data_IF_526154746153
#
_entry.id   IF_526154746153
#
_cell.length_a   1.000
_cell.length_b   1.000
_cell.length_c   1.000
_cell.angle_alpha   90.00
_cell.angle_beta   90.00
_cell.angle_gamma   90.00
#
_symmetry.space_group_name_H-M   'P 1'
#
loop_
_entity.id
_entity.type
_entity.pdbx_description
1 polymer ?
#
# COMPACT_ATOMS: atom_id res chain seq x y z
N UNK A 1 -25.05 -48.31 -9.03
CA UNK A 1 -24.98 -48.68 -7.45
C UNK A 1 -23.82 -47.26 -7.12
N UNK A 2 -24.93 -46.55 -6.71
CA UNK A 2 -23.80 -45.60 -5.30
C UNK A 2 -22.22 -44.57 -5.93
N UNK A 3 -22.42 -43.21 -5.88
CA UNK A 3 -21.97 -41.67 -4.93
C UNK A 3 -21.16 -42.42 -4.08
N UNK A 4 -20.02 -41.17 -3.71
CA UNK A 4 -20.32 -40.25 -3.39
C UNK A 4 -19.02 -39.17 -3.32
N UNK A 5 -18.77 -37.89 -3.50
CA UNK A 5 -18.16 -37.08 -2.86
C UNK A 5 -16.94 -36.92 -2.48
N UNK A 6 -16.37 -35.14 -3.02
CA UNK A 6 -16.95 -34.26 -2.38
C UNK A 6 -15.93 -34.05 -1.20
N UNK A 7 -14.78 -32.82 -0.50
CA UNK A 7 -14.37 -32.80 0.64
C UNK A 7 -13.94 -31.33 0.60
N UNK A 8 -15.06 -30.24 0.59
CA UNK A 8 -14.19 -28.82 0.76
C UNK A 8 -13.38 -28.62 2.01
N UNK A 9 -12.24 -28.50 2.41
CA UNK A 9 -11.18 -27.92 3.34
C UNK A 9 -12.00 -26.57 4.33
N UNK A 10 -12.67 -26.81 4.69
CA UNK A 10 -12.59 -25.79 6.03
C UNK A 10 -11.58 -25.55 7.24
N UNK A 11 -10.63 -24.28 7.10
CA UNK A 11 -9.99 -24.00 7.94
C UNK A 11 -10.68 -23.50 8.96
N UNK A 12 -10.25 -24.41 10.18
CA UNK A 12 -10.51 -23.74 11.78
C UNK A 12 -9.83 -23.13 12.36
N UNK A 13 -10.40 -22.18 12.69
CA UNK A 13 -9.66 -20.83 13.59
C UNK A 13 -10.02 -21.10 14.64
N UNK A 14 -8.89 -21.73 15.59
CA UNK A 14 -8.67 -21.80 17.02
C UNK A 14 -7.36 -21.98 17.78
N UNK A 15 -7.21 -20.19 18.56
CA UNK A 15 -6.02 -20.26 18.98
C UNK A 15 -6.89 -18.89 19.62
N UNK A 16 -6.94 -18.26 20.90
CA UNK A 16 -6.52 -18.68 21.94
C UNK A 16 -7.55 -18.00 23.26
N UNK A 17 -8.45 -19.14 23.83
CA UNK A 17 -8.95 -18.72 25.26
C UNK A 17 -8.35 -19.06 26.45
N UNK A 18 -7.62 -18.43 26.94
CA UNK A 18 -7.10 -18.28 28.28
C UNK A 18 -6.51 -17.43 29.21
N UNK A 19 -7.78 -16.88 29.70
CA UNK A 19 -7.91 -15.75 30.77
C UNK A 19 -9.84 -16.13 31.63
N UNK A 20 -9.37 -17.56 32.28
CA UNK A 20 -10.86 -17.62 33.78
C UNK A 20 -10.17 -18.96 34.45
N UNK A 21 -10.14 -18.59 35.65
CA UNK A 21 -10.10 -19.35 36.86
C UNK A 21 -9.45 -18.50 37.88
N UNK A 22 -10.96 -17.94 38.66
CA UNK A 22 -11.23 -18.42 40.30
C UNK A 22 -12.30 -17.10 40.29
N UNK A 23 -13.28 -17.28 40.85
CA UNK A 23 -14.43 -18.07 42.21
C UNK A 23 -15.48 -18.08 42.10
N UNK A 24 -16.29 -19.29 42.17
CA UNK A 24 -17.46 -19.51 42.23
C UNK A 24 -17.92 -19.30 43.76
N UNK A 25 -19.41 -19.04 43.84
CA UNK A 25 -20.41 -20.04 44.74
C UNK A 25 -21.69 -18.86 45.09
N UNK A 26 -22.32 -19.56 45.67
CA UNK A 26 -23.26 -18.95 46.14
C UNK A 26 -24.70 -18.41 44.39
N UNK A 27 -25.74 -19.26 44.38
CA UNK A 27 -26.54 -19.94 45.03
C UNK A 27 -27.71 -19.60 44.94
N UNK A 28 -29.16 -20.05 44.47
CA UNK A 28 -30.69 -19.73 44.88
C UNK A 28 -31.59 -19.27 43.40
N UNK A 29 -31.87 -20.52 43.19
CA UNK A 29 -33.50 -21.01 42.47
C UNK A 29 -34.69 -19.75 42.53
N UNK A 30 -35.53 -19.67 41.55
CA UNK A 30 -36.28 -18.50 41.56
C UNK A 30 -36.87 -17.57 40.41
N UNK A 31 -37.90 -18.26 39.96
CA UNK A 31 -38.96 -18.17 38.27
C UNK A 31 -40.23 -17.19 39.31
N UNK A 32 -40.12 -16.20 38.71
CA UNK A 32 -41.28 -15.93 38.73
C UNK A 32 -41.97 -14.19 38.64
N UNK A 33 -41.74 -13.71 37.37
CA UNK A 33 -42.96 -12.64 36.67
C UNK A 33 -42.84 -11.41 36.73
N UNK A 34 -43.04 -10.69 35.86
CA UNK A 34 -43.98 -9.40 35.51
C UNK A 34 -43.23 -7.88 35.40
N UNK A 35 -42.46 -7.86 34.31
CA UNK A 35 -42.38 -6.36 34.43
C UNK A 35 -43.82 -5.55 33.69
N UNK A 36 -44.23 -4.34 34.28
CA UNK A 36 -44.25 -3.24 33.45
C UNK A 36 -43.94 -1.75 33.99
N UNK A 37 -43.87 -1.42 32.72
CA UNK A 37 -42.82 0.28 32.85
C UNK A 37 -43.60 1.10 33.51
N UNK A 38 -42.18 2.04 33.83
CA UNK A 38 -42.63 3.47 34.93
C UNK A 38 -43.04 4.64 33.72
N UNK A 39 -44.31 5.25 34.29
CA UNK A 39 -45.18 6.42 33.85
C UNK A 39 -44.38 7.54 34.42
N UNK A 40 -44.59 8.80 33.81
CA UNK A 40 -43.95 9.92 34.40
C UNK A 40 -44.54 10.88 35.58
N UNK A 41 -44.27 12.06 35.93
CA UNK A 41 -44.30 13.51 36.32
C UNK A 41 -44.72 13.78 37.89
N UNK A 42 -43.64 14.60 38.37
CA UNK A 42 -44.19 16.24 39.46
C UNK A 42 -44.51 15.49 40.93
N UNK A 43 -44.54 16.49 41.82
CA UNK A 43 -43.81 17.57 42.08
C UNK A 43 -43.97 18.05 43.78
N UNK A 44 -42.81 18.13 44.25
CA UNK A 44 -42.96 18.92 45.56
C UNK A 44 -43.32 19.07 47.12
N UNK A 45 -42.97 19.03 47.92
CA UNK A 45 -43.51 19.65 49.35
C UNK A 45 -41.96 19.97 50.29
N UNK A 46 -42.49 21.60 50.55
CA UNK A 46 -41.41 22.51 51.46
C UNK A 46 -41.62 22.23 52.90
N UNK A 47 -40.47 22.66 53.70
CA UNK A 47 -40.74 22.67 55.17
C UNK A 47 -39.39 23.22 56.01
N UNK A 48 -39.77 24.02 56.41
CA UNK A 48 -38.95 25.00 56.66
C UNK A 48 -38.61 24.86 58.61
N UNK A 49 -37.48 25.14 59.53
CA UNK A 49 -37.38 25.43 60.42
C UNK A 49 -35.61 25.98 60.91
N UNK A 50 -35.12 26.56 61.47
CA UNK A 50 -33.75 26.88 61.76
C UNK A 50 -33.66 27.49 62.95
N UNK A 51 -32.86 26.90 64.13
CA UNK A 51 -31.73 28.47 64.40
C UNK A 51 -30.35 28.49 64.50
N UNK A 52 -29.64 29.36 64.44
CA UNK A 52 -27.99 29.30 64.73
C UNK A 52 -28.16 29.40 66.63
N UNK A 53 -26.75 29.97 67.30
CA UNK A 53 -25.03 29.86 66.21
C UNK A 53 -23.97 29.22 67.47
N UNK A 54 -22.97 29.29 66.66
CA UNK A 54 -21.72 30.15 67.52
C UNK A 54 -20.17 29.81 66.90
N UNK A 55 -19.90 30.80 66.64
CA UNK A 55 -18.45 31.36 67.18
C UNK A 55 -17.63 30.37 67.36
N UNK A 56 -16.03 30.35 67.28
CA UNK A 56 -15.13 31.22 66.10
C UNK A 56 -13.81 31.02 67.24
N UNK A 57 -12.18 30.72 66.21
CA UNK A 57 -11.46 30.77 66.19
C UNK A 57 -10.57 30.61 65.67
N UNK A 58 -9.13 31.48 65.93
CA UNK A 58 -8.23 32.18 64.72
C UNK A 58 -7.25 31.24 64.12
N UNK A 59 -6.76 32.11 62.91
CA UNK A 59 -6.12 30.95 61.78
C UNK A 59 -4.62 30.96 61.93
N UNK A 60 -4.25 29.51 61.29
CA UNK A 60 -3.12 29.23 60.63
C UNK A 60 -2.70 29.71 59.58
N UNK A 61 -1.65 30.40 59.42
CA UNK A 61 -0.63 30.79 58.11
C UNK A 61 -1.20 29.64 56.81
N UNK A 62 -1.02 30.60 55.83
CA UNK A 62 -1.06 30.34 54.02
C UNK A 62 0.14 30.24 53.50
N UNK A 63 0.66 29.08 52.73
CA UNK A 63 1.57 28.63 52.49
C UNK A 63 1.34 28.57 51.16
N UNK A 64 1.67 29.54 50.09
CA UNK A 64 2.12 30.20 48.91
C UNK A 64 2.83 29.08 47.91
N UNK A 65 1.80 28.46 47.43
CA UNK A 65 2.87 27.57 46.58
C UNK A 65 3.23 28.04 45.41
N UNK A 66 4.65 28.02 44.50
CA UNK A 66 5.49 28.56 43.24
C UNK A 66 4.45 28.28 42.27
N UNK A 67 4.37 29.40 41.85
CA UNK A 67 4.05 29.16 39.97
C UNK A 67 4.91 28.34 38.93
N UNK A 68 4.22 27.95 38.09
CA UNK A 68 5.59 27.08 37.33
C UNK A 68 5.71 28.05 36.02
N UNK A 69 7.01 28.02 35.97
CA UNK A 69 7.75 28.85 34.89
C UNK A 69 7.30 28.68 32.96
N UNK A 70 7.05 29.87 32.77
CA UNK A 70 6.72 29.93 31.68
C UNK A 70 8.23 29.00 30.10
N UNK A 71 7.36 27.96 29.42
CA UNK A 71 8.45 27.37 28.36
C UNK A 71 8.77 28.32 27.67
N UNK A 72 10.16 28.44 27.19
CA UNK A 72 11.15 29.38 26.48
C UNK A 72 10.44 29.36 25.10
N UNK A 73 10.36 30.48 24.15
CA UNK A 73 10.42 30.30 22.79
C UNK A 73 10.56 29.51 22.00
N UNK A 74 10.63 29.20 21.08
CA UNK A 74 11.03 28.18 19.73
C UNK A 74 11.51 28.76 19.37
N UNK A 75 12.86 27.76 19.01
CA UNK A 75 14.37 28.38 18.01
C UNK A 75 13.73 28.73 16.43
N UNK A 76 13.93 29.72 15.89
CA UNK A 76 13.93 30.00 14.73
C UNK A 76 14.17 28.65 13.97
N UNK A 77 13.20 28.81 12.22
CA UNK A 77 14.06 27.16 11.34
C UNK A 77 15.10 28.47 10.82
N UNK A 78 16.11 26.95 10.56
CA UNK A 78 17.57 27.14 9.59
C UNK A 78 16.95 28.03 8.31
N UNK A 79 17.40 28.88 7.60
CA UNK A 79 16.82 29.47 6.73
C UNK A 79 17.63 28.06 5.32
N UNK A 80 16.47 28.81 4.33
CA UNK A 80 16.89 27.63 3.32
C UNK A 80 18.02 28.21 2.40
N UNK A 81 18.96 27.25 2.05
CA UNK A 81 20.25 27.62 1.65
C UNK A 81 19.52 26.91 -0.11
N UNK A 82 19.54 27.93 -1.02
CA UNK A 82 19.13 28.38 -2.05
C UNK A 82 19.87 27.15 -2.85
N UNK A 83 19.77 25.81 -3.30
CA UNK A 83 20.46 24.98 -4.15
C UNK A 83 20.97 25.36 -5.24
N UNK A 84 22.05 25.54 -5.84
CA UNK A 84 22.84 25.73 -6.99
C UNK A 84 21.79 25.35 -8.60
N UNK A 85 21.62 26.27 -9.94
CA UNK A 85 21.18 25.97 -10.54
C UNK A 85 21.69 24.53 -10.98
N UNK A 86 21.10 23.62 -11.77
CA UNK A 86 21.92 22.64 -12.56
C UNK A 86 22.50 23.53 -14.33
N UNK A 87 23.18 22.54 -15.03
CA UNK A 87 24.08 23.14 -15.89
C UNK A 87 23.19 22.72 -17.19
N UNK A 88 23.35 23.40 -18.13
CA UNK A 88 22.68 23.20 -19.34
C UNK A 88 22.36 21.84 -20.29
N UNK A 89 21.58 21.12 -20.39
CA UNK A 89 21.23 20.30 -21.38
C UNK A 89 22.54 19.87 -22.55
N UNK A 90 22.87 18.98 -23.37
CA UNK A 90 23.77 18.35 -24.55
C UNK A 90 22.67 19.00 -25.78
N UNK A 91 22.85 19.90 -26.46
CA UNK A 91 22.25 19.54 -27.69
C UNK A 91 21.83 18.24 -28.93
N UNK A 92 21.00 18.15 -29.43
CA UNK A 92 21.09 16.27 -29.80
C UNK A 92 21.69 16.90 -31.29
N UNK A 93 22.77 15.93 -32.07
CA UNK A 93 22.89 16.21 -33.16
C UNK A 93 22.31 16.50 -34.14
N UNK A 94 22.18 16.99 -35.21
CA UNK A 94 21.78 17.88 -36.55
C UNK A 94 21.48 16.34 -37.46
N UNK A 95 19.98 16.01 -37.83
CA UNK A 95 19.90 15.22 -38.93
C UNK A 95 20.03 15.27 -40.35
N UNK A 96 20.80 14.58 -40.67
CA UNK A 96 21.57 15.07 -42.52
C UNK A 96 20.47 14.87 -43.09
N UNK A 97 19.83 15.47 -43.68
CA UNK A 97 19.15 15.11 -44.81
C UNK A 97 19.79 15.11 -46.16
N UNK A 98 19.70 14.10 -47.10
CA UNK A 98 20.24 13.87 -48.46
C UNK A 98 19.15 13.49 -49.41
N UNK A 99 18.62 13.93 -50.16
CA UNK A 99 17.27 13.47 -51.28
C UNK A 99 17.96 13.34 -52.54
N UNK A 100 17.01 12.71 -52.77
CA UNK A 100 17.57 12.05 -54.81
C UNK A 100 18.07 11.86 -55.34
N UNK A 101 17.38 10.26 -56.20
CA UNK A 101 18.33 9.83 -57.11
C UNK A 101 17.51 8.91 -57.63
N UNK A 102 16.91 9.09 -58.93
CA UNK A 102 15.71 8.33 -59.43
C UNK A 102 16.33 7.75 -60.88
N UNK A 103 16.31 6.36 -61.04
CA UNK A 103 16.58 5.86 -62.41
C UNK A 103 15.77 5.03 -62.65
N UNK A 104 15.32 5.03 -64.14
CA UNK A 104 14.64 4.46 -64.61
C UNK A 104 15.21 3.06 -65.14
N UNK A 105 14.77 1.88 -64.95
CA UNK A 105 14.95 0.58 -66.17
C UNK A 105 14.08 -0.38 -65.71
N UNK A 106 13.67 -0.72 -67.24
CA UNK A 106 12.67 -1.84 -67.11
C UNK A 106 13.28 -3.10 -67.24
N UNK A 107 12.31 -3.93 -66.59
CA UNK A 107 12.34 -5.55 -66.57
C UNK A 107 11.27 -6.24 -65.99
N UNK A 108 10.57 -6.68 -66.86
CA UNK A 108 9.43 -7.97 -66.42
C UNK A 108 9.93 -9.33 -67.07
N UNK A 109 9.64 -9.87 -66.42
CA UNK A 109 8.61 -10.51 -65.36
C UNK A 109 9.06 -12.22 -64.58
N UNK A 110 8.73 -12.15 -63.71
CA UNK A 110 8.36 -13.09 -63.14
C UNK A 110 7.02 -13.69 -61.90
N UNK A 111 6.32 -14.17 -61.89
CA UNK A 111 5.37 -14.24 -60.75
C UNK A 111 5.85 -15.67 -60.52
N UNK A 112 6.60 -15.49 -59.40
CA UNK A 112 6.82 -16.20 -57.92
C UNK A 112 5.60 -16.62 -56.51
N UNK A 113 5.18 -17.59 -57.23
CA UNK A 113 4.41 -18.14 -55.96
C UNK A 113 5.11 -18.68 -54.51
N UNK A 114 4.52 -17.24 -53.74
CA UNK A 114 5.52 -17.41 -52.32
C UNK A 114 4.49 -18.66 -51.92
N UNK A 115 4.63 -19.61 -51.18
CA UNK A 115 4.05 -20.91 -50.32
C UNK A 115 3.63 -20.07 -48.73
N UNK A 116 2.55 -19.90 -48.31
CA UNK A 116 2.56 -19.12 -47.04
C UNK A 116 3.00 -20.72 -46.10
N UNK A 117 4.44 -20.45 -45.56
CA UNK A 117 4.61 -20.67 -44.67
C UNK A 117 4.45 -20.76 -43.13
N UNK A 118 3.16 -21.83 -42.93
CA UNK A 118 2.35 -21.41 -41.21
C UNK A 118 3.62 -21.90 -40.33
N UNK A 119 4.86 -21.34 -40.11
CA UNK A 119 5.23 -21.71 -39.22
C UNK A 119 4.75 -21.26 -37.70
N UNK A 120 4.71 -22.26 -36.46
CA UNK A 120 4.11 -21.38 -35.53
C UNK A 120 5.36 -20.49 -34.72
N UNK A 121 4.70 -19.68 -34.43
CA UNK A 121 5.55 -18.59 -33.77
C UNK A 121 6.11 -19.50 -32.59
N UNK A 122 7.38 -18.84 -31.93
CA UNK A 122 7.98 -19.71 -30.93
C UNK A 122 7.24 -18.93 -29.78
N UNK A 123 6.79 -19.67 -28.51
CA UNK A 123 6.32 -18.87 -26.83
C UNK A 123 7.81 -18.22 -27.03
N UNK A 124 7.07 -16.90 -26.30
CA UNK A 124 8.14 -15.98 -25.59
C UNK A 124 8.65 -17.05 -24.65
N UNK A 125 10.38 -16.82 -24.61
CA UNK A 125 10.78 -17.43 -23.94
C UNK A 125 10.84 -16.29 -22.60
N UNK A 126 10.29 -16.27 -21.74
CA UNK A 126 10.84 -16.02 -20.12
C UNK A 126 12.59 -15.30 -19.93
N UNK A 127 12.45 -13.78 -19.72
CA UNK A 127 13.71 -13.25 -19.72
C UNK A 127 14.65 -14.36 -19.03
N UNK A 128 15.88 -14.40 -19.71
CA UNK A 128 17.07 -15.34 -19.19
C UNK A 128 17.53 -14.43 -18.33
N UNK A 129 17.63 -14.78 -16.77
CA UNK A 129 18.54 -13.45 -15.53
C UNK A 129 17.79 -13.85 -14.32
N UNK A 130 17.15 -14.25 -13.98
CA UNK A 130 16.47 -14.14 -12.01
C UNK A 130 17.19 -15.50 -11.91
N UNK A 131 18.48 -15.42 -11.51
CA UNK A 131 18.62 -16.14 -10.18
C UNK A 131 17.44 -15.76 -9.18
N UNK A 132 16.66 -16.93 -8.71
CA UNK A 132 16.20 -17.20 -7.52
C UNK A 132 16.75 -16.33 -6.37
N UNK A 133 15.49 -15.55 -5.57
CA UNK A 133 15.71 -14.83 -4.47
C UNK A 133 16.45 -15.76 -3.26
N UNK A 134 17.83 -15.32 -2.78
CA UNK A 134 17.58 -15.76 -1.24
C UNK A 134 16.69 -16.17 -0.16
N UNK A 135 16.37 -15.04 -0.29
CA UNK A 135 14.70 -15.09 0.81
C UNK A 135 13.93 -16.40 0.49
N UNK A 136 13.99 -17.73 -0.23
CA UNK A 136 13.48 -18.76 -0.05
C UNK A 136 12.03 -18.75 -0.49
N UNK A 137 11.53 -17.78 -1.42
CA UNK A 137 10.18 -17.73 -1.92
C UNK A 137 10.60 -18.35 -3.25
N UNK A 138 10.02 -19.62 -4.09
CA UNK A 138 9.79 -20.26 -5.27
C UNK A 138 9.15 -19.12 -6.14
N UNK A 139 10.33 -18.84 -7.20
CA UNK A 139 10.02 -17.78 -8.32
C UNK A 139 9.73 -16.10 -8.09
N UNK A 140 10.43 -15.71 -7.29
CA UNK A 140 10.91 -14.57 -6.49
C UNK A 140 12.05 -14.34 -7.29
N UNK A 141 11.67 -13.08 -8.31
CA UNK A 141 13.36 -12.90 -9.11
C UNK A 141 13.67 -11.65 -8.37
N UNK A 142 14.82 -11.30 -8.55
CA UNK A 142 16.05 -10.47 -8.21
C UNK A 142 15.94 -9.52 -9.57
N UNK A 143 15.67 -8.58 -9.12
CA UNK A 143 15.72 -7.36 -10.28
C UNK A 143 17.01 -6.60 -10.27
N UNK A 144 18.09 -6.45 -10.86
CA UNK A 144 19.19 -5.39 -10.71
C UNK A 144 18.36 -4.50 -10.86
N UNK A 145 19.09 -3.21 -9.51
CA UNK A 145 18.99 -2.23 -9.36
C UNK A 145 20.07 -1.50 -9.38
N UNK A 146 20.45 -0.49 -10.42
CA UNK A 146 21.66 0.19 -10.70
C UNK A 146 21.87 1.42 -9.44
N UNK A 147 20.69 2.02 -9.23
CA UNK A 147 20.38 3.77 -8.75
C UNK A 147 19.25 3.73 -7.95
N UNK A 148 19.11 4.37 -7.00
CA UNK A 148 17.89 4.78 -6.16
C UNK A 148 17.24 6.54 -6.43
N UNK A 149 18.29 7.13 -7.50
CA UNK A 149 18.12 8.81 -7.38
C UNK A 149 16.45 9.03 -7.56
N UNK A 150 16.74 10.06 -6.75
CA UNK A 150 15.48 11.08 -7.15
C UNK A 150 15.42 11.66 -8.46
N UNK A 151 14.94 11.58 -8.97
CA UNK A 151 14.50 12.44 -10.23
C UNK A 151 12.84 13.24 -10.55
N UNK A 152 12.80 14.14 -12.05
CA UNK A 152 11.77 14.94 -12.42
C UNK A 152 11.77 14.59 -13.45
N UNK A 153 11.63 13.65 -14.06
CA UNK A 153 11.44 12.73 -15.49
C UNK A 153 10.98 11.28 -15.38
N UNK A 154 10.39 11.18 -16.81
CA UNK A 154 9.84 9.45 -16.85
C UNK A 154 11.21 8.88 -16.72
N UNK A 155 11.19 7.31 -15.96
CA UNK A 155 12.13 6.55 -16.59
C UNK A 155 11.80 5.16 -16.92
N UNK A 156 12.58 4.69 -17.86
CA UNK A 156 12.42 3.33 -18.51
C UNK A 156 12.74 2.50 -17.62
N UNK A 157 12.03 1.39 -17.25
CA UNK A 157 12.30 0.55 -16.15
C UNK A 157 12.65 -0.71 -16.72
N UNK A 158 13.47 -1.66 -16.20
CA UNK A 158 14.07 -2.90 -16.84
C UNK A 158 12.52 -3.98 -16.73
N UNK A 159 11.68 -4.17 -15.99
CA UNK A 159 10.73 -5.05 -15.70
C UNK A 159 9.34 -3.83 -15.77
N UNK A 160 8.16 -4.57 -16.14
CA UNK A 160 6.97 -3.60 -16.24
C UNK A 160 6.01 -4.90 -15.75
N UNK A 161 5.56 -4.45 -14.18
CA UNK A 161 5.80 -3.39 -13.53
C UNK A 161 6.92 -2.82 -13.30
N UNK A 162 7.51 -1.59 -12.17
CA UNK A 162 8.59 -1.52 -12.32
C UNK A 162 8.54 -2.15 -10.91
N UNK A 163 9.81 -2.65 -10.12
CA UNK A 163 10.83 -2.95 -8.98
C UNK A 163 11.45 -1.89 -8.46
N UNK A 164 11.99 -0.81 -8.78
CA UNK A 164 12.87 -0.08 -8.43
C UNK A 164 13.42 0.30 -9.54
N UNK A 165 14.53 1.45 -9.37
CA UNK A 165 15.27 2.00 -9.76
C UNK A 165 15.56 3.84 -9.53
N UNK A 166 15.91 4.42 -10.84
CA UNK A 166 15.68 6.31 -10.38
C UNK A 166 13.77 6.30 -9.99
N UNK A 167 13.40 7.11 -9.47
CA UNK A 167 11.87 7.74 -9.29
C UNK A 167 11.70 8.91 -8.88
N UNK A 168 10.70 9.46 -8.55
CA UNK A 168 10.26 11.06 -8.52
C UNK A 168 10.54 11.20 -7.49
N UNK A 169 10.81 12.26 -6.24
CA UNK A 169 11.73 12.48 -5.34
C UNK A 169 9.91 12.79 -4.22
N UNK A 170 8.88 11.99 -5.03
CA UNK A 170 7.52 11.84 -3.98
C UNK A 170 6.65 10.61 -3.99
N UNK A 171 6.52 10.45 -3.08
CA UNK A 171 5.66 9.06 -3.07
C UNK A 171 3.90 9.27 -3.78
N UNK A 172 3.98 7.47 -3.84
CA UNK A 172 2.09 7.63 -3.72
C UNK A 172 1.54 7.43 -2.61
N UNK A 173 1.14 7.54 -2.02
CA UNK A 173 0.16 7.04 -0.53
C UNK A 173 -0.65 5.56 -1.37
N UNK A 174 -0.17 5.05 0.22
CA UNK A 174 -0.59 3.50 -0.30
C UNK A 174 -1.91 2.98 -0.01
N UNK A 175 -2.44 2.13 -0.81
CA UNK A 175 -3.95 1.71 -0.66
C UNK A 175 -4.49 1.91 -2.08
N UNK A 176 -5.47 1.55 -2.65
CA UNK A 176 -6.17 0.49 -3.56
C UNK A 176 -6.79 1.68 -4.26
N UNK A 177 -6.32 1.85 -5.52
CA UNK A 177 -6.71 2.45 -6.73
C UNK A 177 -7.00 1.42 -7.43
N UNK A 178 -8.47 2.14 -8.09
CA UNK A 178 -9.28 1.48 -9.50
C UNK A 178 -8.54 2.14 -10.65
N UNK A 179 -7.44 3.26 -10.58
CA UNK A 179 -7.42 2.98 -11.96
C UNK A 179 -5.61 3.53 -11.75
N UNK A 180 -5.31 3.05 -12.84
CA UNK A 180 -3.26 3.04 -13.22
C UNK A 180 -2.90 4.45 -12.18
N UNK A 181 -1.47 4.27 -11.67
CA UNK A 181 -0.79 5.01 -11.39
C UNK A 181 0.16 5.50 -11.95
N UNK A 182 1.33 6.43 -11.67
CA UNK A 182 2.12 6.95 -12.21
C UNK A 182 3.60 5.99 -11.43
N UNK A 183 3.92 5.14 -12.11
CA UNK A 183 5.01 3.95 -12.04
C UNK A 183 6.13 4.97 -11.06
N UNK A 184 6.93 5.83 -11.25
CA UNK A 184 7.75 6.54 -10.48
C UNK A 184 7.50 7.08 -9.33
N UNK A 185 5.99 7.38 -9.18
CA UNK A 185 5.16 7.35 -7.42
C UNK A 185 5.32 6.13 -6.94
N UNK A 186 4.95 5.33 -7.81
CA UNK A 186 5.04 3.82 -7.04
C UNK A 186 6.02 3.17 -6.92
N UNK A 187 7.07 3.37 -7.22
CA UNK A 187 8.66 2.79 -7.59
C UNK A 187 9.22 3.81 -6.22
N UNK A 188 8.74 5.03 -5.99
CA UNK A 188 9.08 5.89 -4.80
C UNK A 188 8.53 4.84 -3.65
N UNK A 189 6.90 4.86 -3.37
CA UNK A 189 6.37 3.77 -2.75
C UNK A 189 7.09 2.75 -2.27
N UNK A 190 8.13 1.87 -3.00
CA UNK A 190 8.40 0.75 -2.83
C UNK A 190 10.09 0.96 -1.88
N UNK A 191 10.23 2.32 -2.53
CA UNK A 191 11.54 2.48 -1.51
C UNK A 191 11.43 3.11 0.19
N UNK A 192 10.06 2.95 -0.07
CA UNK A 192 9.56 2.98 1.63
C UNK A 192 9.77 1.71 2.31
N UNK A 193 9.21 0.45 1.34
CA UNK A 193 8.81 -0.78 2.26
C UNK A 193 7.36 -0.95 1.54
N UNK A 194 6.89 -0.37 0.79
CA UNK A 194 5.87 -0.49 0.08
C UNK A 194 5.88 -2.14 -0.78
N UNK A 195 4.96 -2.83 -0.63
CA UNK A 195 4.39 -3.82 -1.81
C UNK A 195 3.52 -3.28 -2.51
N UNK A 196 3.71 -3.52 -4.00
CA UNK A 196 2.86 -2.98 -4.88
C UNK A 196 2.54 -4.18 -5.35
N UNK A 197 0.73 -4.25 -5.28
CA UNK A 197 0.38 -5.46 -6.14
C UNK A 197 -0.46 -4.74 -7.49
N UNK A 198 -0.15 -5.11 -8.47
CA UNK A 198 -0.85 -4.72 -9.47
C UNK A 198 -1.74 -6.34 -9.92
N UNK A 199 -3.01 -5.95 -10.46
CA UNK A 199 -3.67 -6.87 -10.93
C UNK A 199 -4.34 -6.70 -12.47
N UNK A 200 -4.66 -7.56 -13.16
CA UNK A 200 -5.32 -7.05 -14.64
C UNK A 200 -6.44 -7.30 -14.75
N UNK A 201 -7.04 -6.66 -15.98
CA UNK A 201 -8.75 -6.53 -15.89
C UNK A 201 -9.61 -7.97 -15.76
N UNK A 202 -9.02 -9.15 -15.84
CA UNK A 202 -9.46 -10.44 -15.43
C UNK A 202 -9.96 -10.51 -13.86
N UNK A 203 -8.73 -9.95 -13.01
CA UNK A 203 -8.84 -10.08 -11.29
C UNK A 203 -9.56 -9.35 -11.13
N UNK A 204 -11.20 -10.04 -10.74
CA UNK A 204 -12.78 -9.29 -10.45
C UNK A 204 -13.45 -9.75 -9.30
N UNK A 205 -14.06 -9.50 -8.80
CA UNK A 205 -15.56 -10.07 -7.92
C UNK A 205 -14.80 -10.19 -6.57
N UNK A 206 -14.84 -11.11 -6.09
CA UNK A 206 -14.19 -11.74 -4.52
C UNK A 206 -12.79 -11.56 -4.36
N UNK A 207 -11.90 -12.13 -5.75
CA UNK A 207 -10.65 -11.57 -5.37
C UNK A 207 -9.82 -10.12 -5.26
N UNK A 208 -11.06 -9.23 -6.30
CA UNK A 208 -10.56 -7.51 -6.02
C UNK A 208 -11.47 -6.79 -5.01
N UNK A 209 -11.94 -7.99 -4.07
CA UNK A 209 -12.43 -7.35 -2.97
C UNK A 209 -11.43 -7.72 -1.80
N UNK A 210 -10.61 -8.72 -1.86
CA UNK A 210 -9.37 -8.89 -1.14
C UNK A 210 -8.41 -8.18 -0.98
N UNK A 211 -8.28 -7.77 -2.50
CA UNK A 211 -7.41 -6.89 -2.40
C UNK A 211 -7.55 -5.46 -1.73
N UNK A 212 -8.72 -5.15 -2.21
CA UNK A 212 -9.45 -3.87 -1.45
C UNK A 212 -9.19 -4.15 0.25
N UNK A 213 -9.43 -5.25 0.64
CA UNK A 213 -9.46 -5.10 2.30
C UNK A 213 -7.94 -5.07 2.75
N UNK A 214 -7.24 -5.75 2.00
CA UNK A 214 -5.56 -5.52 2.47
C UNK A 214 -5.37 -4.53 2.43
N UNK A 215 -5.42 -3.67 1.09
CA UNK A 215 -5.01 -2.60 1.29
C UNK A 215 -5.64 -1.72 2.53
N UNK A 216 -6.48 -1.58 2.67
CA UNK A 216 -7.18 -1.20 4.09
C UNK A 216 -6.37 -1.28 5.07
N UNK A 217 -6.05 -2.62 5.58
CA UNK A 217 -5.47 -3.44 6.83
C UNK A 217 -3.93 -2.83 6.77
N UNK A 218 -3.09 -2.67 5.82
CA UNK A 218 -1.92 -2.69 5.92
C UNK A 218 -1.62 -0.75 4.99
N UNK A 219 -0.14 -0.44 5.53
CA UNK A 219 -0.26 1.05 5.44
C UNK A 219 0.29 0.95 4.87
N UNK A 220 1.47 -0.34 3.74
CA UNK A 220 2.77 -0.34 3.15
C UNK A 220 2.18 -1.31 1.58
N UNK A 221 1.14 -1.56 1.86
CA UNK A 221 0.18 -2.16 0.78
C UNK A 221 -0.32 -1.04 -0.57
N UNK A 222 0.38 -1.17 -1.69
CA UNK A 222 -0.15 -0.48 -2.54
C UNK A 222 -1.03 -1.09 -3.48
N UNK A 223 -1.62 -1.34 -4.28
CA UNK A 223 -3.01 -1.99 -5.36
C UNK A 223 -3.35 -0.95 -6.45
N UNK A 224 -3.24 -1.60 -7.84
CA UNK A 224 -3.65 -0.41 -8.81
C UNK A 224 -3.57 -1.42 -9.90
N UNK A 225 -4.61 -1.55 -11.24
CA UNK A 225 -4.65 -1.96 -12.39
C UNK A 225 -3.29 -1.90 -13.38
N UNK A 226 -2.94 -2.90 -13.39
CA UNK A 226 -1.68 -2.60 -14.72
C UNK A 226 -1.82 -3.79 -15.74
N UNK A 227 -2.20 -3.50 -16.94
CA UNK A 227 -2.45 -3.97 -17.99
C UNK A 227 -1.87 -4.78 -18.87
N UNK A 228 -0.51 -4.30 -18.97
CA UNK A 228 0.61 -4.62 -19.78
C UNK A 228 1.18 -5.66 -19.28
N UNK A 229 1.18 -6.36 -17.84
CA UNK A 229 1.60 -7.08 -17.13
C UNK A 229 1.32 -8.52 -17.95
N UNK A 230 1.97 -9.86 -17.56
CA UNK A 230 1.66 -11.24 -18.20
C UNK A 230 0.94 -11.88 -17.17
N UNK A 231 0.96 -11.63 -15.57
CA UNK A 231 0.12 -12.89 -15.47
C UNK A 231 -1.00 -11.88 -14.48
N UNK A 232 -1.78 -12.51 -13.87
CA UNK A 232 -3.05 -12.09 -13.49
C UNK A 232 -2.66 -10.83 -12.52
N UNK A 233 -1.81 -11.54 -11.41
CA UNK A 233 -1.41 -10.59 -10.38
C UNK A 233 0.57 -10.51 -11.00
N UNK A 234 0.94 -9.50 -10.24
CA UNK A 234 2.08 -9.07 -9.90
C UNK A 234 2.96 -8.63 -8.77
N UNK A 235 3.62 -8.57 -7.36
CA UNK A 235 4.05 -8.32 -6.59
C UNK A 235 5.43 -7.58 -6.55
N UNK A 236 5.64 -6.73 -6.49
CA UNK A 236 6.86 -5.82 -6.86
C UNK A 236 7.06 -4.95 -5.17
N UNK A 237 8.42 -5.51 -4.56
CA UNK A 237 9.45 -4.80 -3.81
C UNK A 237 10.65 -4.62 -4.25
N UNK A 238 10.84 -3.40 -3.76
CA UNK A 238 12.35 -3.10 -4.09
C UNK A 238 12.91 -3.93 -4.35
N UNK A 239 13.82 -4.21 -5.71
CA UNK A 239 14.75 -5.19 -6.16
C UNK A 239 14.16 -6.84 -6.19
N UNK A 240 12.71 -6.99 -5.80
CA UNK A 240 12.15 -8.32 -5.89
C UNK A 240 10.46 -8.25 -6.57
N UNK A 241 10.24 -9.73 -7.41
CA UNK A 241 9.26 -9.47 -8.09
C UNK A 241 8.63 -10.83 -7.94
N UNK A 242 7.26 -10.82 -7.65
CA UNK A 242 6.78 -12.59 -7.71
C UNK A 242 5.28 -12.24 -8.58
N UNK A 243 5.25 -12.95 -9.80
CA UNK A 243 4.07 -13.08 -10.92
C UNK A 243 3.49 -14.16 -9.70
N UNK A 244 1.95 -13.77 -10.01
CA UNK A 244 1.14 -14.63 -9.56
C UNK A 244 0.14 -15.60 -10.77
N UNK A 245 -0.62 -16.44 -10.58
CA UNK A 245 -1.82 -16.74 -11.20
C UNK A 245 -3.10 -16.28 -10.13
N UNK A 246 -3.22 -16.46 -9.00
CA UNK A 246 -4.12 -16.13 -7.98
C UNK A 246 -3.44 -15.57 -7.46
N UNK A 247 -4.46 -15.10 -6.10
CA UNK A 247 -4.57 -14.68 -4.34
C UNK A 247 -4.43 -16.18 -4.01
N UNK A 248 -4.67 -16.85 -4.01
CA UNK A 248 -4.69 -18.31 -3.44
C UNK A 248 -3.65 -19.30 -3.31
N UNK A 249 -2.28 -18.52 -3.88
CA UNK A 249 -1.42 -19.06 -4.06
C UNK A 249 -0.52 -18.89 -3.15
N UNK A 250 -0.12 -19.88 -2.06
CA UNK A 250 0.48 -19.46 -0.63
C UNK A 250 1.79 -18.30 -0.63
N UNK A 251 2.36 -18.11 -1.90
CA UNK A 251 3.59 -17.58 -1.91
C UNK A 251 2.68 -16.18 -2.10
N UNK A 252 1.67 -15.54 -2.15
CA UNK A 252 1.62 -14.18 -2.01
C UNK A 252 1.65 -13.63 -0.76
N UNK A 253 0.83 -14.47 0.63
CA UNK A 253 1.33 -14.49 1.62
C UNK A 253 2.35 -13.58 2.24
N UNK A 254 3.24 -15.30 1.79
CA UNK A 254 5.08 -15.11 1.78
C UNK A 254 5.73 -14.24 1.34
N UNK A 255 4.97 -13.48 0.43
CA UNK A 255 5.87 -12.50 -0.04
C UNK A 255 5.58 -11.09 0.69
N UNK A 256 4.51 -10.80 1.14
CA UNK A 256 4.03 -9.72 2.08
C UNK A 256 4.56 -9.88 3.33
N UNK A 257 4.93 -10.90 3.92
CA UNK A 257 5.21 -11.19 5.04
C UNK A 257 6.94 -10.95 4.87
N UNK A 258 7.42 -11.35 4.30
CA UNK A 258 9.12 -10.79 3.82
C UNK A 258 9.09 -9.43 3.20
N UNK A 259 9.10 -8.91 2.22
CA UNK A 259 9.13 -7.32 1.90
C UNK A 259 8.65 -6.36 2.10
N UNK A 260 7.26 -6.72 2.84
CA UNK A 260 6.35 -5.31 3.57
C UNK A 260 7.30 -4.55 4.25
N UNK A 261 7.39 -3.30 4.83
CA UNK A 261 7.94 -2.47 5.58
C UNK A 261 9.65 -2.36 5.60
N UNK A 262 9.83 -3.41 6.02
CA UNK A 262 11.78 -3.43 6.61
C UNK A 262 11.99 -4.52 6.02
N UNK A 263 11.34 -4.82 4.81
CA UNK A 263 12.11 -5.98 3.86
C UNK A 263 13.20 -5.69 2.95
N UNK A 264 14.14 -7.13 2.90
CA UNK A 264 15.54 -6.77 2.85
C UNK A 264 16.75 -6.07 2.23
N UNK A 265 15.72 -5.52 0.93
CA UNK A 265 16.20 -4.98 0.09
C UNK A 265 15.72 -3.32 0.16
N UNK A 266 15.17 -3.45 0.80
CA UNK A 266 13.87 -1.75 1.29
C UNK A 266 15.45 -0.44 1.40
N UNK A 267 15.45 0.28 0.70
CA UNK A 267 16.69 1.45 0.75
C UNK A 267 16.32 2.59 1.48
N UNK A 268 14.81 2.66 2.22
CA UNK A 268 13.94 3.58 3.35
C UNK A 268 13.54 3.03 4.15
N UNK A 269 13.91 1.69 4.85
CA UNK A 269 13.01 1.16 5.42
C UNK A 269 12.14 1.84 6.72
N UNK A 270 10.46 1.45 6.59
CA UNK A 270 10.01 2.53 7.51
C UNK A 270 9.76 4.23 7.18
N UNK A 271 10.33 4.34 6.30
CA UNK A 271 9.50 5.57 5.89
C UNK A 271 8.06 5.82 5.56
N UNK A 272 7.06 6.73 5.61
CA UNK A 272 5.77 6.66 5.66
C UNK A 272 5.60 6.57 3.77
N UNK A 273 4.61 5.64 3.69
CA UNK A 273 3.43 5.36 2.68
C UNK A 273 2.48 6.72 2.68
N UNK A 274 2.90 7.27 3.09
CA UNK A 274 1.28 8.31 3.42
C UNK A 274 1.65 9.33 3.52
N UNK A 275 0.96 10.36 3.24
CA UNK A 275 0.99 12.09 3.11
C UNK A 275 1.51 12.67 2.02
N UNK A 276 1.79 12.01 1.31
CA UNK A 276 2.31 12.81 -0.12
C UNK A 276 1.21 12.38 -1.34
N UNK A 277 1.61 11.91 -2.15
CA UNK A 277 0.64 12.55 -3.33
C UNK A 277 -0.54 11.22 -3.38
N UNK A 278 -1.96 11.14 -4.17
CA UNK A 278 -2.54 10.20 -4.40
C UNK A 278 -3.78 10.28 -3.51
N UNK A 279 -4.55 10.23 -3.69
CA UNK A 279 -6.08 10.07 -3.03
C UNK A 279 -7.04 9.16 -3.56
N UNK A 280 -6.84 7.47 -3.12
CA UNK A 280 -7.76 6.53 -3.62
C UNK A 280 -9.03 6.51 -3.49
N UNK A 281 -9.81 5.54 -4.29
CA UNK A 281 -9.20 4.96 -5.43
C UNK A 281 -9.20 5.55 -6.72
N UNK A 282 -9.25 7.44 -7.05
CA UNK A 282 -9.73 7.62 -8.75
C UNK A 282 -8.60 8.63 -8.60
N UNK A 283 -8.26 9.04 -7.77
CA UNK A 283 -6.46 9.91 -7.79
C UNK A 283 -5.64 10.23 -7.68
N UNK A 284 -4.73 9.62 -7.98
CA UNK A 284 -3.36 9.18 -8.13
C UNK A 284 -2.66 10.06 -8.08
N UNK A 285 -2.98 11.08 -8.62
CA UNK A 285 -2.04 12.59 -8.89
C UNK A 285 -2.77 13.67 -7.80
N UNK A 286 -3.77 13.57 -7.46
CA UNK A 286 -4.07 14.67 -6.62
C UNK A 286 -3.61 14.76 -5.42
N UNK A 287 -3.21 15.80 -4.48
CA UNK A 287 -2.74 16.09 -3.28
C UNK A 287 -3.28 16.35 -1.49
N UNK A 288 -3.58 15.33 -1.25
CA UNK A 288 -4.54 15.07 -0.03
C UNK A 288 -4.59 16.97 0.67
N UNK A 289 -5.67 16.96 0.41
CA UNK A 289 -5.63 18.62 1.42
C UNK A 289 -5.55 18.21 3.07
N UNK A 290 -4.87 19.11 3.30
CA UNK A 290 -4.06 19.15 4.38
C UNK A 290 -5.20 19.85 5.55
N UNK A 291 -6.36 18.82 6.51
CA UNK A 291 -7.01 19.66 7.26
C UNK A 291 -6.71 20.04 8.48
#
# INVERSE_FOLDING_TARGET
>A
MRMLAGGSAVRALSLLAAVLLLVAACGGNGATTAVPAPVVRESEVTGDDSPQPAAGGEPAEATTAPTPAADPPAADPPAAEQSPSPPPSPEPPAAAGGRVGADLADALPTVSTMAQSTAPLPASEAPAGAAGAPEGIEGVVVVPIVSNEHVRYDVEYPTSPPAGGPHLGIWLNCGFYTVPVLDELAVHSLEHGAVWVTYRSDVRGEALGELQVLAAQSSHVLVSPYEAQDSPLVLSAWARQLALDSLDDPRFDRFLEVYLFDGPTVPEPGAACSGAVGVPPEHPEAIPQQG
#
